data_IF_570137684406
#
_entry.id   IF_570137684406
#
_cell.length_a   1.000
_cell.length_b   1.000
_cell.length_c   1.000
_cell.angle_alpha   90.00
_cell.angle_beta   90.00
_cell.angle_gamma   90.00
#
_symmetry.space_group_name_H-M   'P 1'
#
loop_
_entity.id
_entity.type
_entity.pdbx_description
1 polymer ?
#
# COMPACT_ATOMS: atom_id res chain seq x y z
N UNK A 1 -4.46 17.09 -1.65
CA UNK A 1 -3.00 17.15 -1.61
C UNK A 1 -2.86 15.39 -0.93
N UNK A 2 -3.17 14.69 -0.41
CA UNK A 2 -2.78 13.96 0.70
C UNK A 2 -3.23 12.42 -0.65
N UNK A 3 -4.76 12.58 -1.12
CA UNK A 3 -4.41 11.57 -1.96
C UNK A 3 -3.60 11.38 -3.24
N UNK A 4 -3.33 12.50 -3.68
CA UNK A 4 -2.51 12.87 -4.43
C UNK A 4 -0.90 11.81 -4.52
N UNK A 5 -0.66 12.63 -2.76
CA UNK A 5 0.51 11.78 -2.22
C UNK A 5 0.70 10.59 -1.83
N UNK A 6 -0.48 10.05 -1.77
CA UNK A 6 -0.70 8.76 -1.23
C UNK A 6 -0.64 7.54 -2.68
N UNK A 7 -1.43 8.08 -3.80
CA UNK A 7 -0.83 7.18 -5.00
C UNK A 7 0.34 7.40 -5.34
N UNK A 8 1.06 8.77 -5.51
CA UNK A 8 2.50 8.75 -5.58
C UNK A 8 3.30 7.55 -4.98
N UNK A 9 3.16 7.72 -3.34
CA UNK A 9 3.73 7.18 -2.90
C UNK A 9 3.47 5.52 -2.61
N UNK A 10 2.37 5.03 -3.31
CA UNK A 10 2.20 3.37 -3.87
C UNK A 10 2.96 3.26 -5.05
N UNK A 11 2.80 4.25 -6.07
CA UNK A 11 3.54 3.96 -7.57
C UNK A 11 4.90 3.82 -7.35
N UNK A 12 5.65 4.26 -6.40
CA UNK A 12 7.32 5.01 -6.18
C UNK A 12 7.17 3.71 -5.04
N UNK A 13 6.64 2.74 -4.27
CA UNK A 13 7.07 1.99 -3.99
C UNK A 13 6.80 -0.13 -4.83
N UNK A 14 5.89 0.60 -5.54
CA UNK A 14 5.99 -1.05 -6.57
C UNK A 14 6.67 -0.52 -7.17
N UNK A 15 7.29 0.41 -7.98
CA UNK A 15 8.91 0.73 -8.37
C UNK A 15 9.84 -0.08 -7.72
N UNK A 16 9.84 0.46 -6.36
CA UNK A 16 11.11 0.92 -5.44
C UNK A 16 11.31 -1.13 -5.24
N UNK A 17 10.28 -1.61 -4.91
CA UNK A 17 10.41 -3.31 -4.46
C UNK A 17 9.92 -4.40 -5.84
N UNK A 18 10.25 -3.58 -7.07
CA UNK A 18 9.57 -4.66 -8.25
C UNK A 18 8.34 -5.31 -7.91
N UNK A 19 7.52 -5.14 -7.61
CA UNK A 19 6.72 -5.90 -7.12
C UNK A 19 5.86 -6.75 -8.27
N UNK A 20 5.85 -7.80 -8.34
CA UNK A 20 5.05 -8.73 -9.43
C UNK A 20 3.72 -8.55 -9.85
N UNK A 21 3.53 -8.23 -11.17
CA UNK A 21 1.90 -6.96 -11.94
C UNK A 21 0.69 -7.72 -10.60
N UNK A 22 0.77 -8.95 -10.69
CA UNK A 22 -0.46 -9.00 -10.61
C UNK A 22 -1.39 -8.90 -9.01
N UNK A 23 0.19 -8.78 -8.08
CA UNK A 23 -0.12 -7.83 -6.48
C UNK A 23 -0.24 -6.85 -6.70
N UNK A 24 0.76 -6.06 -7.67
CA UNK A 24 0.92 -4.45 -8.09
C UNK A 24 -0.82 -3.84 -8.61
N UNK A 25 -1.48 -4.90 -9.49
CA UNK A 25 -2.86 -4.77 -10.10
C UNK A 25 -3.75 -4.81 -8.78
N UNK A 26 -3.72 -5.45 -7.77
CA UNK A 26 -4.55 -5.80 -6.58
C UNK A 26 -4.77 -4.60 -5.70
N UNK A 27 -3.60 -4.12 -5.18
CA UNK A 27 -3.00 -3.55 -4.67
C UNK A 27 -3.53 -1.93 -5.17
N UNK A 28 -3.30 -1.62 -6.59
CA UNK A 28 -3.81 -0.01 -6.87
C UNK A 28 -5.54 -0.63 -7.03
N UNK A 29 -5.88 -1.78 -7.48
CA UNK A 29 -7.37 -1.77 -7.15
C UNK A 29 -7.92 -1.41 -6.15
N UNK A 30 -7.64 -1.79 -4.79
CA UNK A 30 -7.95 -1.71 -3.78
C UNK A 30 -7.80 -0.37 -3.30
N UNK A 31 -6.73 0.35 -3.28
CA UNK A 31 -6.45 1.57 -3.10
C UNK A 31 -7.45 2.97 -3.83
N UNK A 32 -7.43 2.55 -5.05
CA UNK A 32 -8.31 2.90 -5.91
C UNK A 32 -10.26 3.20 -4.97
N UNK A 33 -10.61 1.99 -5.25
CA UNK A 33 -11.35 1.48 -4.57
C UNK A 33 -11.96 2.51 -3.41
N UNK A 34 -10.56 2.35 -2.08
CA UNK A 34 -10.89 3.03 -0.90
C UNK A 34 -10.80 4.15 -1.46
N UNK A 35 -10.05 5.02 -2.09
CA UNK A 35 -9.71 5.97 -2.10
C UNK A 35 -11.47 7.08 -2.96
N UNK A 36 -12.07 6.32 -3.35
CA UNK A 36 -13.24 6.83 -3.86
C UNK A 36 -14.73 6.48 -2.79
N UNK A 37 -14.07 5.57 -2.39
CA UNK A 37 -15.43 4.93 -1.02
C UNK A 37 -15.43 5.98 0.73
N UNK A 38 -13.48 6.16 0.77
CA UNK A 38 -13.54 6.53 1.67
C UNK A 38 -13.27 8.62 1.84
N UNK A 39 -12.56 8.57 0.33
CA UNK A 39 -11.70 9.36 0.55
C UNK A 39 -10.42 10.19 0.89
N UNK A 40 -10.74 11.44 1.75
CA UNK A 40 -9.43 12.25 2.66
C UNK A 40 -8.96 10.92 4.00
N UNK A 41 -9.58 10.41 4.65
CA UNK A 41 -8.90 9.82 6.01
C UNK A 41 -9.15 8.69 5.33
N UNK A 42 -9.22 7.57 4.40
CA UNK A 42 -8.65 6.99 4.33
C UNK A 42 -7.22 7.33 3.56
N UNK A 43 -6.83 8.12 2.79
CA UNK A 43 -5.57 8.75 2.12
C UNK A 43 -4.57 9.06 3.19
N UNK A 44 -4.88 9.95 4.05
CA UNK A 44 -4.13 10.19 5.36
C UNK A 44 -4.06 8.60 6.48
N UNK A 45 -4.78 8.28 6.05
CA UNK A 45 -4.37 6.94 6.87
C UNK A 45 -3.69 5.80 6.55
N UNK A 46 -3.85 5.43 5.47
CA UNK A 46 -3.01 4.58 4.35
C UNK A 46 -1.17 5.72 4.28
N UNK A 47 -1.24 7.28 3.92
CA UNK A 47 0.30 7.53 4.05
C UNK A 47 0.43 7.21 5.55
N UNK A 48 -0.03 7.32 6.70
CA UNK A 48 0.70 6.91 8.01
C UNK A 48 0.79 5.47 8.17
N UNK A 49 0.03 4.18 7.86
CA UNK A 49 0.08 2.84 7.64
C UNK A 49 1.82 2.61 6.65
N UNK A 50 1.23 3.53 6.03
CA UNK A 50 2.85 2.92 5.19
C UNK A 50 3.82 3.16 5.21
N UNK A 51 4.04 4.73 5.98
CA UNK A 51 5.55 5.54 6.75
C UNK A 51 6.20 4.29 7.29
N UNK A 52 5.49 3.86 8.33
CA UNK A 52 6.12 2.89 9.08
C UNK A 52 5.91 1.41 8.01
N UNK A 53 5.57 1.30 7.27
CA UNK A 53 5.27 -0.18 6.73
C UNK A 53 5.91 -0.23 5.59
N UNK A 54 6.78 0.50 4.99
CA UNK A 54 7.50 0.81 3.88
C UNK A 54 8.39 0.47 3.57
N UNK A 55 9.44 1.12 5.10
CA UNK A 55 11.50 0.38 4.98
C UNK A 55 10.95 -0.99 5.54
N UNK A 56 10.28 -1.65 6.13
CA UNK A 56 10.30 -2.96 6.36
C UNK A 56 10.24 -3.98 5.31
N UNK A 57 9.08 -3.59 4.66
CA UNK A 57 8.79 -4.18 2.72
C UNK A 57 10.48 -3.89 2.34
N UNK A 58 10.55 -2.51 1.94
CA UNK A 58 11.94 -2.82 0.94
C UNK A 58 12.84 -3.22 1.56
N UNK A 59 13.48 -3.24 2.73
CA UNK A 59 14.22 -4.23 3.69
C UNK A 59 14.25 -5.65 3.54
N UNK A 60 12.67 -6.25 3.31
CA UNK A 60 12.74 -7.65 3.07
C UNK A 60 12.98 -7.77 1.46
N UNK A 61 12.43 -7.00 0.81
CA UNK A 61 12.84 -6.56 -0.66
C UNK A 61 14.13 -7.00 -0.77
N UNK A 62 14.76 -6.11 -0.29
CA UNK A 62 16.10 -5.81 -0.12
C UNK A 62 17.17 -7.34 -0.20
N UNK A 63 16.73 -7.99 0.77
CA UNK A 63 17.14 -9.09 1.39
C UNK A 63 16.77 -10.48 0.58
N UNK A 64 16.47 -10.76 -0.44
CA UNK A 64 15.89 -11.66 -1.32
C UNK A 64 14.76 -11.91 -0.92
N UNK A 65 14.21 -11.32 0.21
CA UNK A 65 12.96 -11.93 0.80
C UNK A 65 11.39 -11.64 0.57
N UNK A 66 11.80 -10.52 -0.11
CA UNK A 66 10.22 -10.70 -0.98
C UNK A 66 10.06 -11.73 -1.79
N UNK A 67 9.56 -12.91 -1.71
CA UNK A 67 9.25 -13.99 -2.29
C UNK A 67 7.91 -13.54 -2.07
N UNK A 68 6.94 -14.62 -3.01
CA UNK A 68 5.36 -14.10 -3.15
C UNK A 68 4.62 -13.72 -1.81
N UNK A 69 5.41 -14.27 -0.61
CA UNK A 69 4.66 -13.31 0.95
C UNK A 69 4.55 -12.38 1.00
N UNK A 70 5.72 -11.40 0.90
CA UNK A 70 5.91 -9.81 0.94
C UNK A 70 5.26 -9.13 -0.20
N UNK A 71 5.30 -9.78 -1.33
CA UNK A 71 4.08 -9.42 -2.39
C UNK A 71 2.66 -9.36 -1.79
N UNK A 72 2.19 -10.45 -1.29
CA UNK A 72 1.03 -10.77 -0.87
C UNK A 72 0.65 -9.67 0.03
N UNK A 73 1.57 -9.39 1.34
CA UNK A 73 1.15 -8.59 2.48
C UNK A 73 1.66 -6.99 1.77
N UNK A 74 2.07 -6.80 0.85
CA UNK A 74 1.88 -5.49 0.42
C UNK A 74 0.70 -5.15 -0.45
N UNK A 75 0.22 -6.30 -1.49
CA UNK A 75 -1.03 -6.42 -1.94
C UNK A 75 -2.49 -5.92 -1.01
N UNK A 76 -2.85 -6.73 0.16
CA UNK A 76 -3.76 -6.38 0.56
C UNK A 76 -3.87 -5.69 2.47
N UNK A 77 -2.42 -4.57 1.78
CA UNK A 77 -2.01 -3.42 2.74
C UNK A 77 -3.24 -2.22 2.63
N UNK A 78 -4.31 -2.21 1.62
CA UNK A 78 -4.81 -0.73 1.72
C UNK A 78 -6.54 -1.53 2.15
N UNK A 79 -6.63 -2.73 2.18
CA UNK A 79 -7.42 -3.55 3.16
C UNK A 79 -7.51 -3.52 4.37
N UNK A 80 -6.36 -3.35 4.81
CA UNK A 80 -5.99 -3.23 6.49
C UNK A 80 -6.22 -2.16 6.82
N UNK A 81 -5.59 -0.54 6.15
CA UNK A 81 -5.79 0.75 6.07
C UNK A 81 -7.39 0.86 6.63
N UNK A 82 -8.46 0.37 6.09
CA UNK A 82 -10.04 0.16 5.80
C UNK A 82 -10.40 0.07 6.85
N UNK A 83 -9.86 -1.41 7.26
CA UNK A 83 -10.54 -2.04 8.53
C UNK A 83 -10.17 -0.79 10.07
N UNK A 84 -8.86 -0.31 9.85
CA UNK A 84 -8.45 0.12 10.63
C UNK A 84 -9.38 1.91 10.81
N UNK A 85 -9.33 2.08 9.47
CA UNK A 85 -10.71 3.53 9.38
C UNK A 85 -11.89 3.51 9.74
N UNK A 86 -12.54 1.54 9.68
CA UNK A 86 -13.48 1.74 9.92
C UNK A 86 -13.79 1.43 11.63
N UNK A 87 -12.90 1.07 12.37
CA UNK A 87 -12.68 0.90 14.07
C UNK A 87 -12.62 2.71 14.95
N UNK A 88 -12.25 3.37 13.85
CA UNK A 88 -11.87 4.27 14.13
C UNK A 88 -12.47 5.88 14.05
#
# INVERSE_FOLDING_TARGET
MSILIAVLFSLLLIVKMKVEKAYALLHIALHVVFLILVGQTYAVSYLIVMFFSAPIQIAMCHRGECKEKGHKWFSILPALVVIIVAFL
#
